data_IF_647367514922
#
_entry.id   IF_647367514922
#
_cell.length_a   1.000
_cell.length_b   1.000
_cell.length_c   1.000
_cell.angle_alpha   90.00
_cell.angle_beta   90.00
_cell.angle_gamma   90.00
#
_symmetry.space_group_name_H-M   'P 1'
#
loop_
_entity.id
_entity.type
_entity.pdbx_description
1 polymer ?
#
# COMPACT_ATOMS: atom_id res chain seq x y z
N UNK A 1 -10.03 -3.15 -15.58
CA UNK A 1 -8.92 -4.34 -14.46
C UNK A 1 -10.11 -3.54 -13.15
N UNK A 2 -10.45 -4.73 -12.41
CA UNK A 2 -11.25 -4.37 -11.08
C UNK A 2 -9.69 -3.90 -9.81
N UNK A 3 -9.66 -3.17 -8.75
CA UNK A 3 -9.53 -2.54 -7.95
C UNK A 3 -9.88 -2.99 -6.65
N UNK A 4 -9.34 -3.56 -5.81
CA UNK A 4 -9.60 -3.89 -4.13
C UNK A 4 -9.04 -2.10 -3.60
N UNK A 5 -10.81 -1.24 -2.71
CA UNK A 5 -10.58 -0.39 -1.69
C UNK A 5 -9.83 -0.65 -0.85
N UNK A 6 -8.46 0.22 -0.05
CA UNK A 6 -7.96 -0.44 0.89
C UNK A 6 -8.00 1.46 2.00
N UNK A 7 -7.76 0.83 3.19
CA UNK A 7 -7.81 1.97 4.00
C UNK A 7 -6.53 1.37 4.87
N UNK A 8 -5.06 2.11 5.35
CA UNK A 8 -4.28 2.37 6.34
C UNK A 8 -4.95 3.33 7.34
N UNK A 9 -4.37 2.50 8.81
CA UNK A 9 -5.15 3.33 9.94
C UNK A 9 -3.46 2.88 10.88
N UNK A 10 -2.79 4.59 11.13
CA UNK A 10 -1.76 4.59 11.79
C UNK A 10 -2.53 5.36 12.82
N UNK A 11 -1.45 4.05 14.27
CA UNK A 11 -1.98 4.95 15.95
C UNK A 11 -0.78 4.84 16.66
N UNK A 12 -0.45 5.58 16.76
CA UNK A 12 1.28 5.93 17.67
C UNK A 12 0.06 5.97 19.17
N UNK A 13 0.66 5.05 20.01
CA UNK A 13 0.55 4.73 21.49
C UNK A 13 1.92 4.88 22.41
N UNK A 14 1.56 5.82 23.77
CA UNK A 14 2.75 5.27 25.05
C UNK A 14 3.02 3.83 24.84
N UNK A 15 4.29 3.41 25.01
CA UNK A 15 4.61 2.18 25.44
C UNK A 15 3.98 1.66 26.97
N UNK A 16 3.84 2.25 27.36
CA UNK A 16 2.93 1.60 28.58
C UNK A 16 1.30 1.56 28.30
N UNK A 17 0.82 1.94 27.27
CA UNK A 17 -0.39 1.80 26.99
C UNK A 17 -1.04 0.76 26.35
N UNK A 18 0.27 0.22 25.61
CA UNK A 18 0.09 -1.25 25.28
C UNK A 18 0.21 -2.18 25.77
N UNK A 19 -0.22 -3.11 26.15
CA UNK A 19 0.28 -4.30 27.18
C UNK A 19 0.95 -5.44 26.17
N UNK A 20 0.54 -5.75 24.95
CA UNK A 20 1.41 -6.46 24.26
C UNK A 20 2.92 -6.44 23.96
N UNK A 21 3.74 -7.59 24.05
CA UNK A 21 5.06 -7.35 24.11
C UNK A 21 5.92 -7.12 22.31
N UNK A 22 4.48 -6.85 21.63
CA UNK A 22 4.91 -6.62 19.95
C UNK A 22 6.03 -7.31 19.52
N UNK A 23 6.57 -8.33 20.51
CA UNK A 23 7.41 -8.93 19.28
C UNK A 23 7.44 -10.09 18.08
N UNK A 24 7.71 -9.93 17.13
CA UNK A 24 7.52 -10.16 15.41
C UNK A 24 6.66 -9.27 14.34
N UNK A 25 6.52 -9.75 13.77
CA UNK A 25 5.94 -8.63 12.29
C UNK A 25 4.92 -7.77 12.67
N UNK A 26 3.53 -8.39 13.55
CA UNK A 26 2.16 -8.20 13.85
C UNK A 26 1.30 -9.47 13.51
N UNK A 27 -0.24 -9.18 13.45
CA UNK A 27 -1.02 -10.51 13.05
C UNK A 27 -1.72 -10.26 11.77
N UNK A 28 -2.39 -11.07 11.40
CA UNK A 28 -3.63 -11.40 10.05
C UNK A 28 -4.95 -11.37 10.86
N UNK A 29 -5.76 -11.05 10.32
CA UNK A 29 -6.89 -11.34 10.59
C UNK A 29 -7.09 -12.61 9.50
N UNK A 30 -8.57 -13.23 10.00
CA UNK A 30 -8.56 -14.85 9.68
C UNK A 30 -10.28 -14.99 8.79
N UNK A 31 -9.93 -15.20 8.00
CA UNK A 31 -11.43 -14.73 7.04
C UNK A 31 -12.79 -14.95 7.96
N UNK A 32 -12.57 -15.89 9.17
CA UNK A 32 -13.84 -16.24 9.73
C UNK A 32 -14.39 -14.76 10.29
N UNK A 33 -12.96 -14.26 11.28
CA UNK A 33 -13.43 -13.24 12.20
C UNK A 33 -14.30 -11.90 11.91
N UNK A 34 -14.76 -11.85 11.00
CA UNK A 34 -15.76 -10.26 10.27
C UNK A 34 -14.99 -9.15 10.87
N UNK A 35 -14.05 -9.20 10.89
CA UNK A 35 -13.40 -7.74 11.06
C UNK A 35 -13.10 -7.02 9.74
N UNK A 36 -13.28 -5.65 9.95
CA UNK A 36 -12.66 -4.31 8.92
C UNK A 36 -11.50 -5.03 8.59
N UNK A 37 -10.75 -5.05 9.73
CA UNK A 37 -9.33 -5.16 9.79
C UNK A 37 -8.17 -6.00 8.98
N UNK A 38 -7.96 -6.14 7.88
CA UNK A 38 -7.13 -7.58 7.58
C UNK A 38 -6.18 -7.68 8.03
N UNK A 39 -5.46 -6.92 8.92
CA UNK A 39 -3.74 -7.63 9.78
C UNK A 39 -3.28 -6.14 10.32
N UNK A 40 -2.54 -6.57 11.39
CA UNK A 40 -1.79 -5.07 11.73
C UNK A 40 -0.37 -5.90 11.57
N UNK A 41 0.40 -4.35 11.55
CA UNK A 41 1.94 -4.25 10.98
C UNK A 41 2.43 -3.41 12.56
N UNK A 42 3.40 -4.14 13.78
CA UNK A 42 3.68 -3.49 14.87
C UNK A 42 4.97 -2.53 13.79
N UNK A 43 4.73 -1.43 13.54
CA UNK A 43 6.04 -1.12 12.35
C UNK A 43 7.25 -0.50 13.57
N UNK A 44 7.12 0.01 15.05
CA UNK A 44 7.82 0.38 15.90
C UNK A 44 9.01 -1.00 15.98
N UNK A 45 8.69 -2.03 16.18
CA UNK A 45 8.90 -3.70 16.01
C UNK A 45 9.62 -3.98 15.33
N UNK A 46 9.33 -3.39 13.54
CA UNK A 46 10.15 -3.76 12.70
C UNK A 46 10.96 -3.13 12.13
N UNK A 47 11.14 -2.00 12.52
CA UNK A 47 12.20 -0.58 11.87
C UNK A 47 12.45 0.12 13.03
N UNK A 48 13.65 0.28 13.32
CA UNK A 48 14.41 1.76 14.02
C UNK A 48 13.89 2.69 13.00
N UNK A 49 14.27 3.47 14.48
CA UNK A 49 13.31 4.76 14.25
C UNK A 49 12.25 5.51 13.35
N UNK A 50 11.15 4.61 13.97
CA UNK A 50 10.03 4.60 13.20
C UNK A 50 8.86 5.17 13.86
N UNK A 51 9.03 4.89 15.37
CA UNK A 51 7.92 5.87 16.42
C UNK A 51 9.54 6.45 17.49
N UNK A 52 9.28 7.58 18.26
CA UNK A 52 9.77 8.14 19.37
C UNK A 52 10.59 7.04 20.37
N UNK A 53 11.33 7.04 21.35
CA UNK A 53 11.55 6.17 22.40
C UNK A 53 9.86 6.84 23.03
N UNK A 54 9.90 5.51 23.97
CA UNK A 54 8.80 5.28 24.23
C UNK A 54 7.30 5.10 23.86
N UNK A 55 7.23 5.04 22.47
CA UNK A 55 6.30 5.50 21.38
C UNK A 55 6.14 3.59 21.13
N UNK A 56 5.11 2.83 20.68
CA UNK A 56 4.97 2.54 19.27
C UNK A 56 4.00 2.92 18.19
N UNK A 57 4.33 2.72 17.48
CA UNK A 57 3.06 2.74 15.98
C UNK A 57 3.05 1.64 15.47
N UNK A 58 1.78 1.47 15.57
CA UNK A 58 0.64 0.44 15.01
C UNK A 58 0.09 0.97 13.45
N UNK A 59 0.15 0.17 12.64
CA UNK A 59 -0.37 -0.32 10.89
C UNK A 59 -1.21 -1.20 10.97
N UNK A 60 -2.69 -0.83 10.62
CA UNK A 60 -4.07 -1.41 10.15
C UNK A 60 -3.81 -1.49 9.11
N UNK A 61 -3.96 -2.75 8.44
CA UNK A 61 -4.70 -2.25 6.67
C UNK A 61 -6.10 -2.82 6.78
N UNK A 62 -7.37 -2.06 6.39
CA UNK A 62 -8.60 -1.94 6.08
C UNK A 62 -9.15 -2.41 4.74
N UNK A 63 -10.28 -2.87 5.23
CA UNK A 63 -10.74 -3.09 3.58
C UNK A 63 -10.51 -4.21 2.64
N UNK A 64 -9.85 -4.15 1.60
CA UNK A 64 -9.74 -5.44 0.76
C UNK A 64 -11.31 -5.90 0.13
N UNK A 65 -10.88 -6.87 -0.91
CA UNK A 65 -12.16 -7.49 -1.48
C UNK A 65 -12.92 -8.05 -0.11
N UNK A 66 -12.87 -8.53 0.92
CA UNK A 66 -13.65 -8.25 1.96
C UNK A 66 -14.69 -7.95 2.91
N UNK A 67 -14.14 -6.40 2.27
CA UNK A 67 -14.78 -5.06 2.82
C UNK A 67 -15.01 -4.17 1.56
N UNK A 68 -16.02 -4.55 0.81
CA UNK A 68 -15.24 -3.26 -0.07
C UNK A 68 -16.54 -2.30 0.36
N UNK A 69 -15.97 -0.90 -0.51
CA UNK A 69 -16.66 0.20 -0.07
C UNK A 69 -15.95 1.13 1.91
N UNK A 70 -15.27 -0.34 2.40
CA UNK A 70 -14.38 0.11 3.65
C UNK A 70 -13.48 1.58 3.45
N UNK A 71 -12.91 1.98 1.95
CA UNK A 71 -12.11 2.84 1.82
C UNK A 71 -12.89 4.35 1.87
N UNK A 72 -14.36 3.68 1.01
CA UNK A 72 -15.24 4.96 1.69
C UNK A 72 -16.02 5.65 3.22
N UNK A 73 -15.30 5.19 3.90
CA UNK A 73 -15.64 5.26 5.36
C UNK A 73 -14.96 6.69 5.68
N UNK A 74 -15.53 7.34 6.73
CA UNK A 74 -14.88 8.62 7.08
C UNK A 74 -13.22 8.22 7.65
N UNK A 75 -12.77 8.73 7.81
CA UNK A 75 -11.43 8.50 8.73
C UNK A 75 -11.50 8.50 10.08
N UNK A 76 -12.56 9.06 10.97
CA UNK A 76 -12.81 9.32 12.20
C UNK A 76 -13.30 7.15 12.86
N UNK A 77 -14.23 7.37 11.77
CA UNK A 77 -15.18 5.86 11.73
C UNK A 77 -14.00 4.90 11.46
N UNK A 78 -13.43 4.73 10.66
CA UNK A 78 -12.25 3.64 10.01
C UNK A 78 -11.19 3.97 11.44
N UNK A 79 -10.76 4.99 11.89
CA UNK A 79 -9.49 4.44 13.23
C UNK A 79 -10.56 4.57 14.41
N UNK A 80 -11.72 4.95 14.67
CA UNK A 80 -12.57 4.17 15.77
C UNK A 80 -12.80 2.38 15.76
N UNK A 81 -13.00 2.12 14.54
CA UNK A 81 -13.34 0.49 14.13
C UNK A 81 -12.19 -0.03 14.13
N UNK A 82 -10.98 0.26 13.82
CA UNK A 82 -9.61 -0.04 13.73
C UNK A 82 -9.24 -0.48 15.33
N UNK A 83 -8.88 1.04 15.69
CA UNK A 83 -8.66 1.03 17.41
C UNK A 83 -9.57 0.05 18.54
N UNK A 84 -11.10 -0.52 18.16
CA UNK A 84 -11.63 -1.47 18.71
C UNK A 84 -11.45 -2.84 18.70
N UNK A 85 -11.26 -3.21 17.17
CA UNK A 85 -10.38 -4.39 16.72
C UNK A 85 -9.41 -4.92 17.41
N UNK A 86 -8.51 -3.82 17.80
CA UNK A 86 -7.24 -4.08 18.16
C UNK A 86 -6.97 -4.20 19.23
N UNK A 87 -7.72 -3.63 20.16
CA UNK A 87 -7.79 -3.00 21.71
C UNK A 87 -7.63 -4.56 22.35
N UNK A 88 -8.54 -5.54 21.98
CA UNK A 88 -8.67 -6.73 22.79
C UNK A 88 -7.15 -7.99 22.59
N UNK A 89 -6.97 -7.24 21.34
CA UNK A 89 -5.68 -8.37 21.03
C UNK A 89 -4.50 -7.50 21.25
N UNK A 90 -4.34 -6.14 21.91
CA UNK A 90 -2.63 -5.86 21.75
C UNK A 90 -3.00 -5.39 22.93
N UNK A 91 -4.15 -5.43 23.67
CA UNK A 91 -4.60 -4.50 25.40
C UNK A 91 -4.14 -3.28 25.34
N UNK A 92 -4.85 -2.24 23.96
CA UNK A 92 -4.74 -0.80 24.03
C UNK A 92 -5.29 -0.19 25.13
N UNK A 93 -4.92 0.86 25.36
CA UNK A 93 -5.55 1.68 26.80
C UNK A 93 -5.39 3.01 26.59
N UNK A 94 -6.59 3.99 26.66
CA UNK A 94 -6.58 5.38 26.41
C UNK A 94 -6.98 5.45 25.22
N UNK A 95 -6.80 6.47 24.65
CA UNK A 95 -6.69 7.00 23.42
C UNK A 95 -5.44 6.89 22.71
N UNK A 96 -5.37 6.81 21.57
CA UNK A 96 -3.65 7.27 20.58
C UNK A 96 -3.40 8.41 20.82
N UNK A 97 -1.96 8.52 20.92
CA UNK A 97 -0.97 9.37 20.80
C UNK A 97 -1.29 10.44 19.98
N UNK A 98 -1.48 9.94 18.71
CA UNK A 98 -2.05 10.31 16.98
C UNK A 98 -2.52 8.93 16.30
N UNK A 99 -3.54 9.45 15.45
CA UNK A 99 -4.09 8.94 14.54
C UNK A 99 -3.77 9.70 13.12
N UNK A 100 -3.40 8.70 12.11
CA UNK A 100 -3.40 8.92 10.46
C UNK A 100 -4.33 8.06 9.93
N UNK A 101 -5.13 8.00 8.89
CA UNK A 101 -5.54 7.62 7.81
C UNK A 101 -5.53 7.53 6.56
N UNK A 102 -5.60 6.53 5.89
CA UNK A 102 -4.83 7.07 4.28
C UNK A 102 -5.72 6.04 3.52
N UNK A 103 -6.71 6.52 2.53
CA UNK A 103 -7.53 5.99 2.08
C UNK A 103 -7.23 5.67 0.57
N UNK A 104 -7.59 4.73 -0.47
CA UNK A 104 -7.23 4.87 -1.63
C UNK A 104 -8.58 3.81 -2.51
N UNK A 105 -9.35 4.19 -2.55
CA UNK A 105 -10.62 3.38 -3.11
C UNK A 105 -10.34 2.49 -3.73
N UNK A 106 -9.28 2.61 -5.00
CA UNK A 106 -9.08 1.54 -6.09
C UNK A 106 -6.89 1.15 -5.67
N UNK A 107 -6.73 0.37 -5.09
CA UNK A 107 -5.39 0.24 -4.02
C UNK A 107 -4.94 -1.14 -5.07
N UNK A 108 -5.56 -1.74 -5.17
CA UNK A 108 -4.98 -3.58 -5.12
C UNK A 108 -5.93 -3.68 -6.36
N UNK A 109 -4.83 -3.59 -7.61
CA UNK A 109 -5.15 -4.72 -8.53
C UNK A 109 -6.23 -6.32 -8.46
N UNK A 110 -6.72 -6.44 -9.08
CA UNK A 110 -7.26 -7.64 -8.44
C UNK A 110 -7.10 -9.01 -10.28
N UNK A 111 -6.01 -9.57 -10.00
CA UNK A 111 -6.25 -10.68 -11.24
C UNK A 111 -7.45 -12.00 -11.00
N UNK A 112 -8.08 -11.44 -11.54
CA UNK A 112 -9.12 -12.76 -11.86
C UNK A 112 -8.52 -13.56 -12.92
N UNK A 113 -9.55 -14.33 -13.27
CA UNK A 113 -9.75 -15.18 -14.04
C UNK A 113 -9.34 -14.62 -15.43
N UNK A 114 -8.65 -14.90 -16.28
CA UNK A 114 -8.28 -14.25 -17.71
C UNK A 114 -7.54 -13.02 -17.76
N UNK A 115 -6.61 -12.97 -16.43
CA UNK A 115 -6.16 -11.56 -16.42
C UNK A 115 -4.53 -12.03 -16.97
N UNK A 116 -3.88 -12.90 -17.30
CA UNK A 116 -3.25 -13.00 -18.03
C UNK A 116 -3.10 -12.86 -19.20
N UNK A 117 -4.24 -13.43 -20.07
CA UNK A 117 -4.58 -13.26 -20.93
C UNK A 117 -5.03 -11.62 -21.63
N UNK A 118 -5.81 -11.13 -21.11
CA UNK A 118 -5.79 -9.52 -21.13
C UNK A 118 -4.56 -9.00 -21.18
N UNK A 119 -4.05 -9.12 -19.93
CA UNK A 119 -2.24 -8.16 -20.15
C UNK A 119 -1.39 -8.59 -21.51
N UNK A 120 -1.75 -9.63 -21.82
CA UNK A 120 -0.87 -10.34 -23.25
C UNK A 120 -1.82 -9.20 -24.38
N UNK A 121 -2.99 -9.34 -24.51
CA UNK A 121 -3.46 -8.61 -25.71
C UNK A 121 -3.71 -7.10 -25.05
N UNK A 122 -3.52 -6.02 -24.58
CA UNK A 122 -2.53 -5.38 -24.33
C UNK A 122 -1.75 -4.91 -24.64
N UNK A 123 -0.76 -5.56 -24.12
CA UNK A 123 1.05 -5.73 -24.21
C UNK A 123 1.04 -5.78 -26.14
N UNK A 124 0.28 -6.97 -26.78
CA UNK A 124 0.08 -7.07 -28.21
C UNK A 124 -0.43 -5.46 -28.74
N UNK A 125 -1.13 -4.73 -28.53
CA UNK A 125 -1.87 -3.67 -28.73
C UNK A 125 -0.78 -2.31 -28.72
N UNK A 126 -0.56 -2.69 -27.28
CA UNK A 126 0.48 -1.06 -27.20
C UNK A 126 1.93 -1.62 -28.08
N UNK A 127 2.13 -2.70 -28.77
CA UNK A 127 3.44 -2.84 -29.47
C UNK A 127 3.29 -2.79 -30.80
N UNK A 128 2.24 -1.98 -31.35
CA UNK A 128 1.73 -1.22 -32.41
C UNK A 128 1.97 0.26 -32.36
N UNK A 129 1.74 0.23 -31.27
CA UNK A 129 2.53 1.74 -31.26
C UNK A 129 4.37 1.94 -30.85
N UNK A 130 5.11 2.37 -31.55
CA UNK A 130 6.69 2.74 -30.94
C UNK A 130 6.67 4.02 -29.57
N UNK A 131 7.06 3.57 -28.82
CA UNK A 131 7.69 4.40 -27.57
C UNK A 131 5.88 4.26 -26.72
N UNK A 132 5.32 3.21 -26.76
CA UNK A 132 4.44 2.85 -25.98
C UNK A 132 4.18 1.41 -24.68
N UNK A 133 5.24 1.67 -23.85
CA UNK A 133 5.28 0.32 -22.77
C UNK A 133 4.40 0.16 -21.42
N UNK A 134 3.47 -0.53 -21.55
CA UNK A 134 3.19 -1.30 -20.13
C UNK A 134 3.79 -1.96 -19.01
N UNK A 135 3.84 -0.86 -17.77
CA UNK A 135 4.50 -1.48 -16.66
C UNK A 135 3.52 -1.17 -15.06
N UNK A 136 4.12 -2.10 -14.69
CA UNK A 136 3.71 -1.58 -13.18
C UNK A 136 2.36 -2.80 -12.32
N UNK A 137 2.07 -2.30 -11.32
CA UNK A 137 1.34 -3.77 -10.39
C UNK A 137 0.52 -4.02 -10.73
N UNK A 138 -0.45 -3.68 -12.39
CA UNK A 138 -1.68 -3.93 -13.19
C UNK A 138 -1.31 -5.30 -14.30
N UNK A 139 -0.07 -5.07 -14.88
CA UNK A 139 0.56 -6.39 -15.13
C UNK A 139 1.86 -7.10 -15.39
N UNK A 140 2.60 -6.89 -13.86
CA UNK A 140 3.57 -7.37 -13.58
C UNK A 140 3.60 -7.72 -12.59
N UNK A 141 2.98 -8.26 -11.70
CA UNK A 141 2.46 -8.38 -10.09
C UNK A 141 2.67 -7.01 -9.41
N UNK A 142 1.59 -7.66 -8.18
CA UNK A 142 0.83 -6.45 -6.94
C UNK A 142 2.02 -6.08 -5.85
N UNK A 143 3.23 -7.17 -5.94
CA UNK A 143 4.31 -6.83 -5.21
C UNK A 143 5.04 -5.38 -5.62
N UNK A 144 5.45 -4.61 -4.28
CA UNK A 144 6.05 -3.63 -4.78
C UNK A 144 7.38 -3.88 -4.96
N UNK A 145 8.11 -4.87 -4.47
CA UNK A 145 9.25 -5.63 -5.52
C UNK A 145 9.77 -5.77 -6.78
N UNK A 146 8.42 -6.26 -7.13
CA UNK A 146 7.96 -7.22 -8.42
C UNK A 146 7.79 -6.00 -9.36
N UNK A 147 6.70 -4.19 -8.95
CA UNK A 147 6.73 -3.33 -9.95
C UNK A 147 8.12 -2.52 -10.17
N UNK A 148 8.90 -2.66 -8.99
CA UNK A 148 10.74 -2.09 -9.20
C UNK A 148 11.07 -3.38 -10.08
N UNK A 149 11.46 -4.29 -10.11
CA UNK A 149 11.96 -4.92 -11.14
C UNK A 149 11.08 -5.31 -12.47
N UNK A 150 9.79 -4.66 -12.49
CA UNK A 150 9.49 -4.46 -14.11
C UNK A 150 9.79 -3.56 -14.80
N UNK A 151 10.00 -2.45 -13.91
CA UNK A 151 10.22 -0.96 -14.26
C UNK A 151 11.76 -1.11 -14.56
N UNK A 152 12.39 -1.34 -13.62
CA UNK A 152 14.10 -1.57 -14.14
C UNK A 152 14.29 -2.32 -15.43
N UNK A 153 13.61 -3.94 -15.35
CA UNK A 153 14.11 -4.28 -17.05
C UNK A 153 13.18 -3.49 -17.95
N UNK A 154 12.08 -2.60 -17.87
CA UNK A 154 11.82 -1.61 -18.88
C UNK A 154 13.22 -0.75 -19.34
N UNK A 155 13.68 -0.04 -18.32
CA UNK A 155 14.52 0.95 -18.19
C UNK A 155 15.50 0.55 -19.01
N UNK A 156 15.96 -1.15 -18.26
CA UNK A 156 17.34 -1.32 -19.18
C UNK A 156 17.16 -1.50 -20.64
N UNK A 157 16.26 -2.24 -20.96
CA UNK A 157 16.04 -2.34 -22.87
C UNK A 157 16.03 -1.09 -23.63
N UNK A 158 15.28 0.21 -22.74
CA UNK A 158 15.24 1.51 -23.48
C UNK A 158 16.93 1.47 -23.74
N UNK A 159 17.90 1.80 -22.56
CA UNK A 159 19.05 1.83 -22.52
C UNK A 159 19.87 1.59 -23.38
N UNK A 160 19.73 -0.12 -23.64
CA UNK A 160 19.96 -0.57 -24.76
C UNK A 160 20.16 -0.29 -26.25
N UNK A 161 18.75 -0.12 -26.38
CA UNK A 161 18.01 0.62 -27.87
C UNK A 161 18.54 1.87 -27.99
N UNK A 162 18.78 2.57 -27.23
CA UNK A 162 19.37 4.27 -27.18
C UNK A 162 20.83 3.98 -27.67
N UNK A 163 21.59 3.14 -26.87
CA UNK A 163 22.51 2.96 -27.31
C UNK A 163 23.43 1.97 -28.46
N UNK A 164 22.35 1.71 -29.07
CA UNK A 164 22.65 1.00 -30.61
C UNK A 164 22.16 1.66 -31.40
N UNK A 165 21.38 2.58 -31.39
CA UNK A 165 20.42 3.66 -32.16
C UNK A 165 21.32 5.11 -32.68
N UNK A 166 22.40 5.43 -31.65
CA UNK A 166 23.60 6.46 -31.55
C UNK A 166 22.40 7.76 -31.23
N UNK A 167 21.62 7.61 -30.96
CA UNK A 167 20.60 8.86 -30.09
C UNK A 167 20.33 9.21 -28.79
N UNK A 168 21.12 10.10 -28.14
CA UNK A 168 21.57 10.52 -26.77
C UNK A 168 20.33 11.01 -26.46
N UNK A 169 19.81 10.24 -24.87
CA UNK A 169 18.61 10.53 -24.31
C UNK A 169 17.98 11.94 -24.12
N UNK A 170 17.55 12.60 -24.98
CA UNK A 170 16.63 13.65 -24.25
C UNK A 170 15.25 13.11 -23.18
N UNK A 171 15.67 12.85 -22.29
CA UNK A 171 13.87 12.54 -21.35
C UNK A 171 14.23 13.47 -20.21
N UNK A 172 13.51 14.50 -20.63
CA UNK A 172 13.21 15.55 -19.00
C UNK A 172 11.99 14.46 -18.23
N UNK A 173 12.28 14.18 -17.15
CA UNK A 173 11.59 13.85 -16.40
C UNK A 173 11.25 15.37 -15.56
N UNK A 174 9.57 14.79 -16.00
CA UNK A 174 8.75 16.25 -15.07
C UNK A 174 8.60 15.47 -13.94
N UNK A 175 9.39 15.90 -12.89
CA UNK A 175 9.08 15.55 -11.23
C UNK A 175 7.72 15.94 -11.20
N UNK A 176 6.44 15.11 -11.32
CA UNK A 176 5.32 15.54 -10.50
C UNK A 176 5.37 16.06 -9.03
N UNK A 177 5.16 17.07 -8.86
CA UNK A 177 5.14 17.57 -7.46
C UNK A 177 4.06 17.29 -6.60
N UNK A 178 3.89 16.49 -5.77
CA UNK A 178 2.88 16.05 -5.26
C UNK A 178 2.61 16.52 -3.83
N UNK A 179 2.00 17.77 -4.31
CA UNK A 179 1.91 18.94 -3.09
C UNK A 179 0.84 18.01 -2.05
N UNK A 180 1.75 17.99 -0.98
CA UNK A 180 0.71 17.50 0.13
C UNK A 180 -0.20 18.48 0.98
N UNK A 181 -1.19 18.51 0.39
CA UNK A 181 -2.19 19.85 1.12
C UNK A 181 -2.79 19.02 2.38
N UNK A 182 -1.72 18.96 3.59
CA UNK A 182 -2.26 18.57 4.98
C UNK A 182 -2.28 19.81 5.84
N UNK A 183 -3.44 20.12 6.10
CA UNK A 183 -4.23 21.08 6.68
C UNK A 183 -3.72 21.40 8.09
N UNK A 184 -3.22 22.01 8.63
CA UNK A 184 -3.08 21.95 9.84
C UNK A 184 -4.13 22.32 11.11
N UNK A 185 -3.98 22.42 12.37
CA UNK A 185 -4.29 22.50 13.75
C UNK A 185 -4.92 21.03 14.40
#
# INVERSE_FOLDING_TARGET
MPAAGLAVVALAYRATDVTHALQGYGHLVTRGEKQLTLGVVWESSLFDGRAPEGTVLLRAMVGGVRNPGCAELSPDTLAERATAEMTPLLGLRGEPLRRWVFRWPAAIPQYERGHIERVRRMRAAAARHPGLELCGTSYDGIAFSAAIAAADRLASRHATDAAGNGAGPSATLAAGSFANEGGGR
#
